data_IF_540829991897
#
_entry.id   IF_540829991897
#
_cell.length_a   1.000
_cell.length_b   1.000
_cell.length_c   1.000
_cell.angle_alpha   90.00
_cell.angle_beta   90.00
_cell.angle_gamma   90.00
#
_symmetry.space_group_name_H-M   'P 1'
#
loop_
_entity.id
_entity.type
_entity.pdbx_description
1 polymer ?
#
# COMPACT_ATOMS: atom_id res chain seq x y z
N UNK A 1 8.37 -9.88 -0.85
CA UNK A 1 8.89 -8.88 -0.86
C UNK A 1 9.20 -7.97 0.58
N UNK A 2 10.64 -8.46 0.94
CA UNK A 2 10.79 -7.43 2.33
C UNK A 2 11.33 -5.62 2.20
N UNK A 3 9.93 -4.96 1.69
CA UNK A 3 10.46 -3.33 1.75
C UNK A 3 9.95 -3.31 3.33
N UNK A 4 11.31 -2.97 4.24
CA UNK A 4 10.56 -2.36 5.47
C UNK A 4 9.45 -0.75 5.22
N UNK A 5 9.12 -0.57 6.39
CA UNK A 5 8.42 0.78 6.11
C UNK A 5 8.91 2.24 5.71
N UNK A 6 8.12 2.91 4.67
CA UNK A 6 8.33 3.60 3.86
C UNK A 6 7.53 5.05 4.51
N UNK A 7 7.61 5.69 4.09
CA UNK A 7 6.63 7.22 4.09
C UNK A 7 6.19 7.34 2.55
N UNK A 8 4.93 8.65 2.74
CA UNK A 8 4.66 8.77 1.49
C UNK A 8 5.48 9.44 0.66
N UNK A 9 6.40 10.15 0.65
CA UNK A 9 7.45 10.52 -0.21
C UNK A 9 8.12 9.68 -0.96
N UNK A 10 8.29 8.72 0.01
CA UNK A 10 9.21 7.35 -0.68
C UNK A 10 8.28 7.03 -1.82
N UNK A 11 6.66 6.16 -1.01
CA UNK A 11 6.29 5.68 -2.35
C UNK A 11 5.46 6.45 -3.63
N UNK A 12 5.73 7.60 -2.99
CA UNK A 12 5.41 8.88 -4.56
C UNK A 12 6.12 8.60 -5.31
N UNK A 13 7.62 8.67 -5.04
CA UNK A 13 9.00 8.51 -5.58
C UNK A 13 8.81 7.33 -6.62
N UNK A 14 8.81 6.20 -5.35
CA UNK A 14 8.88 5.21 -6.29
C UNK A 14 7.59 4.59 -7.36
N UNK A 15 6.69 5.16 -7.17
CA UNK A 15 5.53 4.67 -8.09
C UNK A 15 5.52 5.54 -9.13
N UNK A 16 6.09 7.05 -9.09
CA UNK A 16 6.07 7.62 -9.99
C UNK A 16 4.54 8.36 -10.32
N UNK A 17 4.12 8.62 -8.69
CA UNK A 17 2.73 9.30 -8.60
C UNK A 17 3.04 10.39 -7.81
N UNK A 18 1.96 11.40 -7.96
CA UNK A 18 1.98 12.37 -6.89
C UNK A 18 1.70 12.14 -5.22
N UNK A 19 2.20 12.86 -4.32
CA UNK A 19 2.27 12.65 -2.99
C UNK A 19 0.84 12.47 -2.56
N UNK A 20 -0.04 13.48 -2.98
CA UNK A 20 -1.32 13.98 -2.73
C UNK A 20 -2.40 12.53 -2.89
N UNK A 21 -1.92 11.68 -3.94
CA UNK A 21 -2.45 10.45 -4.38
C UNK A 21 -1.95 9.34 -3.62
N UNK A 22 -0.69 9.06 -3.13
CA UNK A 22 -0.20 7.85 -2.43
C UNK A 22 -1.26 8.41 -0.92
N UNK A 23 -1.46 9.48 -0.62
CA UNK A 23 -1.70 9.93 0.55
C UNK A 23 -3.36 9.76 0.87
N UNK A 24 -3.98 9.91 -0.10
CA UNK A 24 -5.54 9.82 0.01
C UNK A 24 -5.64 7.60 -0.34
N UNK A 25 -4.73 6.96 -1.19
CA UNK A 25 -4.59 5.33 -1.13
C UNK A 25 -4.12 4.94 0.13
N UNK A 26 -3.54 5.42 0.74
CA UNK A 26 -3.11 5.27 2.03
C UNK A 26 -3.73 5.38 3.31
N UNK A 27 -4.59 6.00 2.80
CA UNK A 27 -5.95 6.67 3.84
C UNK A 27 -6.89 5.61 3.85
N UNK A 28 -6.88 5.11 2.47
CA UNK A 28 -7.98 4.24 2.37
C UNK A 28 -8.41 2.98 2.47
N UNK A 29 -6.75 2.38 2.33
CA UNK A 29 -6.10 1.02 2.78
C UNK A 29 -5.74 1.16 4.61
N UNK A 30 -5.73 1.94 5.43
CA UNK A 30 -5.78 2.09 6.69
C UNK A 30 -7.47 2.20 7.18
N UNK A 31 -7.92 2.37 6.31
CA UNK A 31 -9.47 2.57 6.92
C UNK A 31 -10.09 1.09 6.96
N UNK A 32 -9.77 0.48 6.02
CA UNK A 32 -10.26 -0.97 5.60
C UNK A 32 -8.99 -1.92 6.41
N UNK A 33 -7.87 -1.07 7.56
CA UNK A 33 -6.76 -2.15 8.48
C UNK A 33 -6.03 -2.63 7.73
N UNK A 34 -5.43 -3.03 5.86
CA UNK A 34 -4.10 -3.72 5.66
C UNK A 34 -3.27 -2.57 5.66
N UNK A 35 -2.88 -1.25 5.97
CA UNK A 35 -1.80 -1.04 6.28
C UNK A 35 -2.21 -0.14 7.57
N UNK A 36 -0.52 0.27 8.19
CA UNK A 36 -0.58 0.61 9.84
C UNK A 36 0.53 1.77 9.44
N UNK A 37 1.06 2.63 9.92
CA UNK A 37 1.98 3.81 10.55
C UNK A 37 2.32 3.85 11.72
N UNK A 38 3.66 4.12 12.04
CA UNK A 38 4.39 4.37 12.65
C UNK A 38 4.85 6.11 12.95
N UNK A 39 4.76 7.07 13.83
CA UNK A 39 5.17 8.32 13.51
C UNK A 39 6.70 8.43 14.39
N UNK A 40 7.60 8.53 13.26
CA UNK A 40 8.85 9.16 14.14
C UNK A 40 9.38 10.46 13.48
N UNK A 41 9.37 10.82 14.29
CA UNK A 41 9.75 12.74 14.23
C UNK A 41 9.37 13.70 13.35
N UNK A 42 7.79 13.38 13.23
CA UNK A 42 7.10 14.28 12.77
C UNK A 42 6.86 13.35 10.99
N UNK A 43 7.20 12.42 10.72
CA UNK A 43 7.19 11.56 9.88
C UNK A 43 6.53 10.07 9.72
N UNK A 44 5.62 10.18 9.22
CA UNK A 44 4.55 8.61 8.92
C UNK A 44 5.09 7.78 8.46
N UNK A 45 5.69 6.65 9.04
CA UNK A 45 5.84 5.15 7.85
C UNK A 45 5.31 4.19 7.65
N UNK A 46 4.81 4.14 6.66
CA UNK A 46 3.98 2.89 6.46
C UNK A 46 4.34 1.89 6.53
N UNK A 47 3.62 0.59 6.65
CA UNK A 47 3.99 -0.78 6.02
C UNK A 47 2.77 -1.91 6.43
N UNK A 48 2.35 -2.88 6.03
CA UNK A 48 1.27 -3.60 5.88
C UNK A 48 0.98 -4.23 7.28
N UNK A 49 -0.09 -4.43 7.60
CA UNK A 49 -0.70 -4.61 9.06
C UNK A 49 -0.23 -6.38 9.87
N UNK A 50 -0.25 -7.07 8.22
CA UNK A 50 -0.26 -8.67 8.47
C UNK A 50 0.86 -9.28 7.65
N UNK A 51 1.86 -10.51 8.08
CA UNK A 51 2.61 -11.05 6.98
C UNK A 51 1.90 -11.36 6.08
N UNK A 52 0.43 -12.41 6.42
CA UNK A 52 -0.57 -13.40 5.59
C UNK A 52 -1.19 -12.06 4.37
N UNK A 53 -0.85 -11.22 3.98
CA UNK A 53 -1.43 -10.00 3.11
C UNK A 53 -1.07 -10.38 2.04
N UNK A 54 0.23 -11.33 2.17
CA UNK A 54 0.88 -11.52 0.85
C UNK A 54 0.29 -12.42 0.18
N UNK A 55 -0.90 -13.50 0.75
CA UNK A 55 -2.15 -14.00 -0.13
C UNK A 55 -3.07 -13.43 -0.14
N UNK A 56 -3.23 -12.35 0.66
CA UNK A 56 -4.63 -11.80 0.13
C UNK A 56 -3.91 -10.81 -0.94
N UNK A 57 -3.00 -10.73 -1.32
CA UNK A 57 -2.37 -9.88 -2.39
C UNK A 57 -2.67 -10.16 -3.86
N UNK A 58 -1.87 -11.35 -3.67
CA UNK A 58 -1.92 -12.77 -4.42
C UNK A 58 -3.52 -13.03 -5.00
N UNK A 59 -4.55 -12.78 -3.95
CA UNK A 59 -5.72 -13.57 -4.55
C UNK A 59 -6.53 -12.30 -5.11
N UNK A 60 -5.93 -11.04 -4.52
CA UNK A 60 -6.59 -9.31 -5.14
C UNK A 60 -6.16 -9.28 -6.53
N UNK A 61 -4.46 -9.92 -6.83
CA UNK A 61 -3.65 -9.52 -8.35
C UNK A 61 -4.49 -10.78 -9.38
N UNK A 62 -5.00 -12.08 -8.46
CA UNK A 62 -5.47 -12.63 -9.45
C UNK A 62 -6.70 -12.53 -9.89
N UNK A 63 -7.69 -12.07 -8.91
CA UNK A 63 -8.91 -11.05 -9.56
C UNK A 63 -8.87 -10.40 -10.90
N UNK A 64 -8.28 -9.37 -10.00
CA UNK A 64 -7.68 -8.26 -11.50
C UNK A 64 -7.37 -8.91 -12.71
N UNK A 65 -6.56 -9.15 -12.83
CA UNK A 65 -6.11 -10.01 -14.01
C UNK A 65 -7.48 -10.87 -14.71
N UNK A 66 -8.06 -11.27 -14.25
CA UNK A 66 -9.26 -12.46 -14.35
C UNK A 66 -10.08 -10.94 -14.87
N UNK A 67 -9.89 -10.05 -14.47
CA UNK A 67 -11.11 -9.03 -14.50
C UNK A 67 -10.39 -8.49 -16.82
N UNK A 68 -9.64 -8.37 -16.37
CA UNK A 68 -8.89 -7.42 -17.58
C UNK A 68 -8.57 -8.51 -18.54
N UNK A 69 -8.73 -9.69 -18.28
CA UNK A 69 -8.45 -11.15 -19.58
C UNK A 69 -10.18 -11.33 -20.02
N UNK A 70 -11.52 -10.62 -19.32
CA UNK A 70 -12.46 -10.70 -19.61
C UNK A 70 -12.86 -9.35 -20.60
N UNK A 71 -12.18 -8.57 -20.94
CA UNK A 71 -12.24 -7.63 -21.67
C UNK A 71 -11.46 -7.39 -23.10
#
# INVERSE_FOLDING_TARGET
MNNGPKTPEQLAHELGVSMPTVSQVLRALRNIDLVRYEVFWRSRKYFLKIPETEQLEKSLERIVKQIEQLH
#
